data_IF_281184313923
#
_entry.id   IF_281184313923
#
_cell.length_a   1.000
_cell.length_b   1.000
_cell.length_c   1.000
_cell.angle_alpha   90.00
_cell.angle_beta   90.00
_cell.angle_gamma   90.00
#
_symmetry.space_group_name_H-M   'P 1'
#
loop_
_entity.id
_entity.type
_entity.pdbx_description
1 polymer ?
#
# COMPACT_ATOMS: atom_id res chain seq x y z
N UNK A 1 -9.81 11.55 2.83
CA UNK A 1 -9.11 12.33 2.50
C UNK A 1 -8.32 13.42 4.06
N UNK A 2 -9.36 14.55 4.63
CA UNK A 2 -8.78 15.45 5.41
C UNK A 2 -8.46 14.80 6.86
N UNK A 3 -8.86 13.34 7.19
CA UNK A 3 -8.43 12.79 8.53
C UNK A 3 -7.18 12.06 7.57
N UNK A 4 -6.76 11.57 6.48
CA UNK A 4 -5.69 10.95 6.34
C UNK A 4 -4.45 11.85 6.35
N UNK A 5 -5.08 13.30 5.74
CA UNK A 5 -3.66 14.13 5.45
C UNK A 5 -3.10 14.74 6.76
N UNK A 6 -4.25 14.98 8.06
CA UNK A 6 -3.69 15.35 9.62
C UNK A 6 -3.20 14.22 9.76
N UNK A 7 -3.44 12.98 9.98
CA UNK A 7 -2.64 11.47 10.47
C UNK A 7 -1.47 11.81 9.71
N UNK A 8 -1.10 11.66 8.71
CA UNK A 8 0.15 11.25 8.00
C UNK A 8 0.96 12.77 8.70
N UNK A 9 0.76 14.23 8.59
CA UNK A 9 1.17 15.08 8.71
C UNK A 9 1.67 14.84 10.15
N UNK A 10 1.45 14.24 11.37
CA UNK A 10 1.81 13.81 12.76
C UNK A 10 3.28 12.47 12.82
N UNK A 11 3.17 12.26 11.82
CA UNK A 11 4.52 11.62 11.81
C UNK A 11 5.93 11.92 11.44
N UNK A 12 7.04 11.78 12.07
CA UNK A 12 8.14 12.28 12.49
C UNK A 12 8.76 12.55 11.46
N UNK A 13 8.57 11.64 10.34
CA UNK A 13 9.45 12.14 8.84
C UNK A 13 8.88 12.03 7.59
N UNK A 14 7.71 12.60 7.38
CA UNK A 14 7.27 13.50 6.67
C UNK A 14 7.80 15.11 6.32
N UNK A 15 8.28 14.82 4.42
CA UNK A 15 8.58 15.63 3.77
C UNK A 15 7.64 17.03 3.85
N UNK A 16 6.87 16.41 3.05
CA UNK A 16 5.45 16.62 1.95
C UNK A 16 4.36 15.69 2.11
N UNK A 17 3.20 16.56 1.86
CA UNK A 17 2.66 15.74 1.24
C UNK A 17 1.70 15.67 -0.29
N UNK A 18 1.60 14.80 -1.21
CA UNK A 18 1.37 15.28 -2.75
C UNK A 18 -0.46 14.94 -2.38
N UNK A 19 -0.95 15.61 -2.99
CA UNK A 19 -2.81 14.86 -3.11
C UNK A 19 -2.74 15.15 -4.83
N UNK A 20 -2.94 14.00 -5.07
CA UNK A 20 -3.54 13.88 -6.54
C UNK A 20 -4.91 13.77 -6.69
N UNK A 21 -5.13 15.11 -7.26
CA UNK A 21 -6.73 15.28 -7.20
C UNK A 21 -7.06 14.53 -8.76
N UNK A 22 -7.74 13.39 -8.46
CA UNK A 22 -7.74 12.53 -9.77
C UNK A 22 -9.38 12.64 -10.23
N UNK A 23 -10.49 13.55 -10.18
CA UNK A 23 -10.93 13.89 -10.49
C UNK A 23 -11.79 15.11 -11.51
N UNK A 24 -11.61 14.97 -12.50
CA UNK A 24 -11.31 15.71 -13.62
C UNK A 24 -12.69 17.23 -13.89
N UNK A 25 -13.76 16.51 -13.43
CA UNK A 25 -14.59 16.85 -13.11
C UNK A 25 -15.28 18.25 -12.11
N UNK A 26 -14.10 17.87 -10.99
CA UNK A 26 -14.07 19.50 -9.77
C UNK A 26 -13.35 19.82 -9.68
N UNK A 27 -13.01 20.76 -9.40
CA UNK A 27 -11.51 21.33 -8.65
C UNK A 27 -11.17 20.97 -7.32
N UNK A 28 -10.37 20.86 -7.05
CA UNK A 28 -9.53 20.56 -5.68
C UNK A 28 -10.31 21.83 -4.54
N UNK A 29 -10.52 21.62 -3.55
CA UNK A 29 -10.82 22.26 -2.58
C UNK A 29 -10.11 23.62 -2.78
N UNK A 30 -10.87 25.14 -2.59
CA UNK A 30 -9.86 26.17 -2.43
C UNK A 30 -8.89 26.08 -1.05
N UNK A 31 -8.32 27.14 -0.82
CA UNK A 31 -6.58 27.19 0.18
C UNK A 31 -7.58 27.10 2.00
N UNK A 32 -8.63 27.46 1.91
CA UNK A 32 -9.30 27.92 2.84
C UNK A 32 -9.96 26.56 3.44
N UNK A 33 -10.48 25.34 2.58
CA UNK A 33 -10.87 24.48 3.37
C UNK A 33 -9.88 22.80 3.23
N UNK A 34 -8.62 23.05 2.88
CA UNK A 34 -7.59 22.07 3.41
C UNK A 34 -7.26 22.10 5.21
N UNK A 35 -6.97 20.70 5.72
CA UNK A 35 -6.69 21.13 7.18
C UNK A 35 -5.44 21.61 7.34
N UNK A 36 -5.21 22.85 8.42
CA UNK A 36 -3.88 23.08 8.96
C UNK A 36 -3.43 21.96 9.07
N UNK A 37 -2.16 21.86 8.29
CA UNK A 37 -0.92 20.65 8.89
C UNK A 37 0.45 21.14 8.99
N UNK A 38 1.27 20.35 9.76
CA UNK A 38 2.77 21.00 10.10
C UNK A 38 3.79 21.30 8.52
N UNK A 39 3.14 20.32 7.57
CA UNK A 39 4.17 19.77 6.71
C UNK A 39 3.53 20.25 4.98
N UNK A 40 4.04 20.62 4.23
CA UNK A 40 3.17 21.34 3.06
C UNK A 40 2.55 20.21 2.40
N UNK A 41 1.45 20.98 1.64
CA UNK A 41 0.83 20.02 1.16
C UNK A 41 0.55 20.79 -0.35
N UNK A 42 0.95 19.66 -1.21
CA UNK A 42 0.73 20.18 -2.52
C UNK A 42 -0.23 19.27 -3.05
N UNK A 43 -1.04 20.02 -4.41
CA UNK A 43 -2.42 19.30 -5.28
C UNK A 43 -2.26 19.51 -6.63
N UNK A 44 -1.77 18.02 -7.18
CA UNK A 44 -1.88 17.77 -8.38
C UNK A 44 -3.08 17.43 -9.02
N UNK A 45 -3.85 18.04 -10.05
CA UNK A 45 -4.57 18.34 -11.03
C UNK A 45 -4.42 17.02 -12.00
N UNK A 46 -5.10 15.83 -12.16
CA UNK A 46 -5.06 15.09 -13.34
C UNK A 46 -6.06 15.32 -14.33
N UNK A 47 -5.66 15.08 -15.43
CA UNK A 47 -6.14 15.48 -16.78
C UNK A 47 -7.52 14.28 -16.46
N UNK A 48 -7.42 12.84 -16.14
CA UNK A 48 -8.29 12.01 -16.22
C UNK A 48 -8.18 11.11 -15.14
N UNK A 49 -9.71 10.94 -14.48
CA UNK A 49 -9.14 9.63 -13.56
C UNK A 49 -9.01 8.28 -13.89
N UNK A 50 -7.32 8.20 -13.22
CA UNK A 50 -6.99 6.90 -13.48
C UNK A 50 -5.93 6.26 -11.98
N UNK A 51 -6.19 4.99 -12.19
CA UNK A 51 -5.76 4.78 -10.78
C UNK A 51 -3.52 5.05 -11.32
N UNK A 52 -3.19 4.94 -11.93
CA UNK A 52 -1.87 5.20 -12.40
C UNK A 52 -1.43 6.06 -12.03
N UNK A 53 -2.27 7.02 -12.10
CA UNK A 53 -2.08 8.73 -12.15
C UNK A 53 -0.80 9.02 -10.72
N UNK A 54 -0.92 8.14 -9.46
CA UNK A 54 -0.27 8.85 -8.57
C UNK A 54 1.06 7.90 -8.48
N UNK A 55 1.26 6.95 -9.63
CA UNK A 55 2.91 6.53 -9.86
C UNK A 55 3.24 7.42 -10.78
N UNK A 56 2.96 8.53 -11.50
CA UNK A 56 3.87 9.45 -12.27
C UNK A 56 5.26 9.70 -11.70
N UNK A 57 6.31 10.28 -12.15
CA UNK A 57 7.52 10.53 -11.19
C UNK A 57 7.23 11.86 -11.58
N UNK A 58 6.56 12.46 -10.55
CA UNK A 58 6.46 13.88 -10.49
C UNK A 58 7.56 14.68 -10.14
N UNK A 59 7.95 15.86 -10.15
CA UNK A 59 8.97 16.69 -10.17
C UNK A 59 8.85 17.10 -8.76
N UNK A 60 7.32 17.09 -7.99
CA UNK A 60 7.42 17.45 -6.50
C UNK A 60 7.78 16.33 -5.74
N UNK A 61 7.83 15.24 -5.98
CA UNK A 61 8.78 14.00 -5.47
C UNK A 61 9.81 13.97 -5.53
N UNK A 62 10.95 14.93 -4.13
CA UNK A 62 12.08 15.41 -3.91
C UNK A 62 13.20 13.98 -3.21
N UNK A 63 11.81 13.05 -2.15
CA UNK A 63 12.33 11.74 -0.97
C UNK A 63 12.38 11.38 -1.86
N UNK A 64 13.48 10.14 -1.82
CA UNK A 64 14.01 8.43 -1.98
C UNK A 64 12.38 7.68 -1.64
N UNK A 65 12.23 7.97 -0.65
CA UNK A 65 10.81 6.95 0.18
C UNK A 65 9.87 7.76 -0.15
N UNK A 66 8.96 6.90 -0.84
CA UNK A 66 7.17 7.59 -0.49
C UNK A 66 6.68 6.67 -0.34
N UNK A 67 5.67 7.49 0.21
CA UNK A 67 4.75 6.88 1.36
C UNK A 67 3.42 6.74 0.51
N UNK A 68 3.07 5.94 -0.10
CA UNK A 68 2.09 5.95 -0.59
C UNK A 68 0.58 5.05 -0.15
N UNK A 69 -0.30 6.39 0.48
CA UNK A 69 -1.63 5.77 0.84
C UNK A 69 -3.02 6.24 0.11
N UNK A 70 -4.13 5.30 0.31
CA UNK A 70 -5.08 5.76 0.06
C UNK A 70 -6.15 6.58 0.63
N UNK A 71 -6.81 7.52 0.22
CA UNK A 71 -7.41 8.11 0.81
C UNK A 71 -8.85 8.43 2.28
N UNK A 72 -9.11 7.46 2.08
CA UNK A 72 -9.58 6.24 3.15
C UNK A 72 -9.30 5.24 3.77
N UNK A 73 -7.96 5.32 4.45
CA UNK A 73 -6.89 4.55 5.26
C UNK A 73 -6.80 5.42 6.14
N UNK A 74 -7.81 4.76 7.43
CA UNK A 74 -7.78 6.41 8.97
C UNK A 74 -7.26 5.65 9.64
N UNK A 75 -7.11 4.25 9.61
CA UNK A 75 -6.26 2.91 11.24
C UNK A 75 -5.22 2.91 10.94
N UNK A 76 -4.15 3.82 10.40
CA UNK A 76 -2.38 3.68 10.80
C UNK A 76 -2.28 4.93 11.30
N UNK A 77 -1.60 4.58 12.53
CA UNK A 77 -1.64 6.09 13.33
C UNK A 77 0.11 6.02 13.12
N UNK A 78 0.35 7.69 13.43
CA UNK A 78 1.36 8.08 13.36
C UNK A 78 3.05 7.33 13.49
N UNK A 79 2.46 6.69 14.66
CA UNK A 79 3.97 5.90 14.89
C UNK A 79 4.04 4.85 14.39
N UNK A 80 3.22 4.33 13.88
CA UNK A 80 3.08 2.67 12.82
C UNK A 80 4.11 2.96 11.42
N UNK A 81 3.54 4.69 11.17
CA UNK A 81 4.44 5.02 9.84
C UNK A 81 5.74 5.56 9.93
N UNK A 82 6.00 5.96 11.25
CA UNK A 82 7.28 6.52 11.76
C UNK A 82 7.65 4.95 11.37
N UNK A 83 7.34 3.81 12.05
CA UNK A 83 7.85 2.20 12.20
C UNK A 83 8.14 1.45 10.63
N UNK A 84 7.28 1.91 9.70
CA UNK A 84 7.05 1.40 8.50
C UNK A 84 8.11 2.05 7.79
N UNK A 85 8.41 3.47 7.48
CA UNK A 85 9.68 3.96 7.62
C UNK A 85 10.98 3.54 7.64
N UNK A 86 11.10 3.14 9.11
CA UNK A 86 12.17 2.80 10.06
C UNK A 86 12.28 1.16 9.21
N UNK A 87 11.52 0.53 8.88
CA UNK A 87 11.81 -0.89 7.98
C UNK A 87 12.22 -0.71 6.18
N UNK A 88 11.41 0.23 6.15
CA UNK A 88 11.58 0.65 4.71
C UNK A 88 13.46 1.27 4.45
N UNK A 89 13.78 1.94 5.21
CA UNK A 89 15.50 2.15 5.40
C UNK A 89 16.08 1.33 5.55
N UNK A 90 16.04 0.29 6.14
CA UNK A 90 16.73 -0.88 5.80
C UNK A 90 16.37 -2.18 5.12
N UNK A 91 16.02 -1.34 3.94
CA UNK A 91 15.18 -2.69 2.92
C UNK A 91 14.19 -1.33 1.43
N UNK A 92 15.38 -0.67 1.54
CA UNK A 92 14.92 0.67 0.79
C UNK A 92 14.44 0.29 -0.52
N UNK A 93 14.74 -1.11 -1.11
CA UNK A 93 14.99 -1.85 -2.89
C UNK A 93 13.32 -2.56 -2.60
N UNK A 94 13.06 -2.87 -1.72
CA UNK A 94 11.77 -3.70 -1.60
C UNK A 94 10.30 -2.64 -1.40
N UNK A 95 9.00 -2.83 -1.65
CA UNK A 95 7.90 -2.81 -1.09
C UNK A 95 7.89 -3.27 0.50
N UNK A 96 7.43 -2.08 1.00
CA UNK A 96 7.34 -2.17 2.16
C UNK A 96 5.82 -1.61 3.01
N UNK A 97 5.25 -2.51 3.51
CA UNK A 97 3.55 -1.94 3.75
C UNK A 97 3.02 -2.78 4.69
N UNK A 98 1.75 -2.14 5.34
CA UNK A 98 0.62 -3.12 5.72
C UNK A 98 -0.55 -4.10 5.64
N UNK A 99 -0.89 -3.62 4.28
CA UNK A 99 -2.17 -4.95 3.96
C UNK A 99 -1.31 -5.81 2.96
N UNK A 100 -1.11 -6.90 3.39
CA UNK A 100 -0.45 -8.04 2.86
C UNK A 100 -1.34 -8.96 2.22
N UNK A 101 -0.99 -9.65 1.45
CA UNK A 101 -1.68 -10.35 -0.10
C UNK A 101 -0.85 -11.25 -0.08
N UNK A 102 -1.81 -12.32 -0.97
CA UNK A 102 -1.09 -13.72 -0.92
C UNK A 102 -1.38 -14.07 -2.91
N UNK A 103 -0.38 -14.58 -3.77
CA UNK A 103 -1.37 -15.24 -4.50
C UNK A 103 -0.94 -16.88 -4.30
N UNK A 104 -1.96 -17.88 -4.53
CA UNK A 104 -2.13 -19.37 -4.68
C UNK A 104 -1.76 -19.54 -6.20
N UNK A 105 -1.09 -20.99 -6.21
CA UNK A 105 -1.06 -21.55 -7.21
C UNK A 105 -1.53 -22.84 -6.80
N UNK A 106 -2.59 -23.35 -7.77
CA UNK A 106 -3.85 -24.46 -7.89
C UNK A 106 -3.74 -25.02 -9.09
N UNK A 107 -3.69 -26.28 -9.28
CA UNK A 107 -3.10 -26.58 -10.85
C UNK A 107 -3.06 -25.69 -11.57
N UNK A 108 -2.21 -25.09 -11.49
CA UNK A 108 -1.33 -24.33 -12.61
C UNK A 108 -1.84 -22.58 -12.73
N UNK A 109 -3.47 -22.46 -12.13
CA UNK A 109 -3.73 -21.30 -11.87
C UNK A 109 -3.47 -20.32 -10.70
N UNK A 110 -3.04 -19.16 -11.27
CA UNK A 110 -2.60 -18.17 -10.38
C UNK A 110 -4.31 -17.53 -9.58
N UNK A 111 -4.56 -17.42 -8.56
CA UNK A 111 -5.50 -16.87 -7.79
C UNK A 111 -5.12 -15.74 -6.72
N UNK A 112 -5.69 -14.81 -6.79
CA UNK A 112 -5.30 -14.12 -5.91
C UNK A 112 -6.34 -14.22 -4.05
N UNK A 113 -5.52 -13.97 -3.26
CA UNK A 113 -6.14 -14.06 -1.97
C UNK A 113 -5.87 -13.17 -1.10
N UNK A 114 -7.24 -12.81 -0.47
CA UNK A 114 -7.29 -11.32 0.19
C UNK A 114 -7.26 -11.57 1.63
N UNK A 115 -6.88 -12.76 2.15
CA UNK A 115 -7.22 -13.59 3.65
C UNK A 115 -5.84 -13.26 4.36
N UNK A 116 -5.51 -12.60 5.77
CA UNK A 116 -4.56 -12.32 6.11
C UNK A 116 -4.10 -13.88 6.68
N UNK A 117 -3.09 -14.25 5.71
CA UNK A 117 -2.10 -15.37 6.50
C UNK A 117 -0.80 -15.37 6.58
N UNK A 118 -0.26 -16.38 6.94
CA UNK A 118 1.19 -15.72 7.52
C UNK A 118 2.11 -15.50 6.09
N UNK A 119 1.75 -16.29 5.02
CA UNK A 119 2.48 -16.09 3.41
C UNK A 119 1.74 -15.27 2.84
N UNK A 120 3.10 -14.64 2.32
CA UNK A 120 2.80 -13.06 1.63
C UNK A 120 3.63 -13.36 0.49
N UNK A 121 3.04 -12.52 -0.82
CA UNK A 121 3.71 -12.43 -1.82
C UNK A 121 3.84 -11.05 -2.47
N UNK A 122 2.64 -10.41 -1.77
CA UNK A 122 2.08 -8.78 -2.15
C UNK A 122 2.10 -7.80 -1.10
N UNK A 123 2.08 -6.57 -1.34
CA UNK A 123 1.48 -5.63 -0.10
C UNK A 123 1.05 -4.51 -1.29
N UNK A 124 -0.25 -4.12 -0.61
CA UNK A 124 -0.81 -3.41 -1.15
C UNK A 124 -0.64 -1.98 -0.72
N UNK A 125 -0.64 -0.98 -2.55
CA UNK A 125 0.22 0.21 -2.34
C UNK A 125 -0.99 1.51 -1.82
N UNK A 126 -2.25 0.78 -1.16
CA UNK A 126 -2.95 1.53 -0.30
C UNK A 126 -2.02 2.27 0.52
N UNK A 127 -1.35 1.04 1.68
CA UNK A 127 -0.53 1.66 2.85
C UNK A 127 0.88 1.28 2.86
N UNK A 128 1.57 1.72 1.43
CA UNK A 128 2.97 1.09 1.66
C UNK A 128 4.31 2.55 1.38
N UNK A 129 5.46 1.94 2.04
CA UNK A 129 6.27 2.66 1.30
C UNK A 129 7.47 1.86 0.34
N UNK A 130 8.13 2.71 -0.54
CA UNK A 130 9.02 1.97 -1.90
C UNK A 130 10.01 3.16 -2.24
N UNK A 131 10.88 3.32 -2.95
CA UNK A 131 11.42 3.77 -3.44
C UNK A 131 11.08 4.65 -4.77
N UNK A 132 11.32 6.03 -4.73
CA UNK A 132 10.39 6.90 -6.01
C UNK A 132 11.10 6.31 -7.48
N UNK A 133 12.50 5.64 -7.23
CA UNK A 133 12.51 5.29 -8.64
C UNK A 133 11.32 4.32 -9.50
N UNK A 134 10.78 3.47 -8.74
CA UNK A 134 9.75 3.02 -9.13
C UNK A 134 8.33 3.47 -9.64
N UNK A 135 8.31 4.70 -9.42
CA UNK A 135 7.67 5.71 -10.14
C UNK A 135 8.31 5.49 -11.85
N UNK A 136 9.20 6.39 -11.75
CA UNK A 136 10.10 6.26 -13.25
C UNK A 136 9.55 4.55 -13.78
N UNK A 137 9.86 3.53 -13.71
CA UNK A 137 9.72 2.18 -14.12
C UNK A 137 8.68 1.37 -13.78
N UNK A 138 7.21 2.33 -13.50
CA UNK A 138 6.15 2.25 -13.55
C UNK A 138 5.54 2.74 -14.60
N UNK A 139 6.10 3.78 -14.91
CA UNK A 139 5.62 4.69 -16.32
C UNK A 139 6.48 4.13 -17.40
N UNK A 140 7.78 4.19 -17.41
CA UNK A 140 8.59 3.41 -18.41
C UNK A 140 8.67 2.44 -18.88
N UNK A 141 8.73 0.94 -17.77
CA UNK A 141 9.28 -0.18 -18.01
C UNK A 141 8.35 -1.40 -17.48
N UNK A 142 7.23 -0.84 -17.77
CA UNK A 142 6.28 -1.89 -17.67
C UNK A 142 6.37 -2.71 -18.69
N UNK A 143 5.57 -4.12 -18.69
CA UNK A 143 5.65 -4.21 -20.25
C UNK A 143 4.53 -3.86 -20.99
N UNK A 144 4.29 -4.06 -22.18
CA UNK A 144 3.77 -3.63 -23.10
C UNK A 144 2.32 -3.61 -22.43
N UNK A 145 1.06 -2.76 -22.48
CA UNK A 145 -0.63 -3.13 -22.17
C UNK A 145 -0.78 -3.38 -21.13
N UNK A 146 0.24 -3.63 -19.59
CA UNK A 146 -0.33 -3.95 -18.63
C UNK A 146 -0.89 -2.68 -18.09
N UNK A 147 0.04 -0.72 -18.41
CA UNK A 147 -0.65 0.21 -17.77
C UNK A 147 -1.77 0.29 -18.37
N UNK A 148 -2.16 0.73 -19.72
CA UNK A 148 -3.52 0.36 -20.23
C UNK A 148 -4.45 -0.40 -19.84
N UNK A 149 -4.55 -1.64 -19.59
CA UNK A 149 -5.24 -2.47 -18.59
C UNK A 149 -5.78 -2.42 -17.00
N UNK A 150 -4.62 -1.61 -16.43
CA UNK A 150 -4.67 -1.40 -15.01
C UNK A 150 -5.85 -0.02 -15.40
N UNK A 151 -5.48 1.35 -16.43
CA UNK A 151 -6.48 2.92 -16.16
C UNK A 151 -7.53 2.19 -16.85
N UNK A 152 -7.54 0.84 -18.15
CA UNK A 152 -8.64 0.89 -18.56
C UNK A 152 -9.66 -0.06 -17.79
N UNK A 153 -9.42 -0.52 -16.89
CA UNK A 153 -10.46 -1.43 -15.69
C UNK A 153 -10.43 -0.98 -14.31
N UNK A 154 -9.64 0.48 -13.87
CA UNK A 154 -9.47 0.86 -12.48
C UNK A 154 -9.47 -0.41 -11.54
N UNK A 155 -8.15 -1.17 -11.68
CA UNK A 155 -7.58 -1.97 -10.73
C UNK A 155 -6.39 -2.92 -10.69
N UNK A 156 -5.58 -3.42 -10.36
CA UNK A 156 -4.18 -4.01 -10.00
C UNK A 156 -3.11 -3.26 -9.99
N UNK A 157 -3.22 -1.71 -10.23
CA UNK A 157 -2.08 -0.78 -10.20
C UNK A 157 -1.10 -1.21 -8.75
N UNK A 158 -1.53 -1.90 -7.56
CA UNK A 158 -0.79 -2.15 -6.85
C UNK A 158 0.25 -3.98 -7.03
N UNK A 159 -0.79 -4.93 -7.03
CA UNK A 159 -0.55 -5.87 -8.07
C UNK A 159 1.10 -5.72 -9.18
N UNK A 160 0.58 -4.70 -10.17
CA UNK A 160 1.50 -4.54 -11.02
C UNK A 160 2.59 -3.86 -10.27
N UNK A 161 2.85 -3.08 -9.14
CA UNK A 161 3.85 -2.60 -8.52
C UNK A 161 4.19 -3.75 -7.82
N UNK A 162 3.89 -4.60 -7.40
CA UNK A 162 4.56 -5.95 -6.58
C UNK A 162 5.40 -6.48 -7.74
N UNK A 163 4.71 -7.08 -9.05
CA UNK A 163 5.54 -7.57 -10.19
C UNK A 163 6.94 -6.72 -10.78
N UNK A 164 6.58 -5.69 -10.81
CA UNK A 164 7.32 -4.48 -11.01
C UNK A 164 8.74 -4.60 -10.17
N UNK A 165 8.16 -4.41 -9.06
CA UNK A 165 9.66 -4.16 -7.79
C UNK A 165 10.21 -6.06 -7.73
N UNK A 166 9.30 -7.02 -7.61
CA UNK A 166 9.76 -8.02 -7.55
C UNK A 166 10.65 -8.25 -8.97
N UNK A 167 10.38 -7.78 -9.88
CA UNK A 167 10.86 -8.49 -10.98
C UNK A 167 12.61 -7.90 -11.41
N UNK A 168 12.70 -6.34 -10.64
CA UNK A 168 13.50 -5.55 -10.35
C UNK A 168 14.48 -6.06 -9.54
N UNK A 169 14.27 -6.38 -8.50
CA UNK A 169 15.24 -6.99 -7.11
C UNK A 169 15.45 -8.25 -7.07
N UNK A 170 14.25 -9.35 -7.90
CA UNK A 170 14.58 -10.76 -7.28
C UNK A 170 14.08 -11.37 -5.75
N UNK A 171 13.56 -10.10 -4.76
CA UNK A 171 12.65 -10.05 -3.72
C UNK A 171 11.51 -9.52 -3.43
N UNK A 172 10.91 -10.69 -2.74
CA UNK A 172 9.58 -10.62 -2.31
C UNK A 172 9.38 -9.09 -1.16
N UNK A 173 8.08 -8.69 -1.14
CA UNK A 173 8.21 -7.73 -0.12
C UNK A 173 8.09 -7.84 1.00
N UNK A 174 7.99 -6.86 2.52
CA UNK A 174 7.68 -6.40 3.39
C UNK A 174 6.45 -6.39 4.17
N UNK A 175 5.74 -7.01 5.23
CA UNK A 175 4.92 -7.04 5.58
C UNK A 175 4.96 -6.38 6.70
N UNK A 176 4.72 -5.12 7.65
CA UNK A 176 4.88 -4.53 8.99
C UNK A 176 3.26 -5.20 9.04
N UNK A 177 3.30 -5.18 10.14
CA UNK A 177 1.50 -5.35 10.93
C UNK A 177 1.11 -3.62 12.01
N UNK A 178 -0.07 -3.55 11.20
CA UNK A 178 -1.13 -2.36 12.38
C UNK A 178 -1.70 -3.27 13.30
N UNK A 179 -1.54 -2.56 14.04
CA UNK A 179 -2.57 -2.84 15.43
C UNK A 179 -3.86 -3.33 15.25
N UNK A 180 -4.70 -2.42 14.27
CA UNK A 180 -5.89 -2.31 13.28
C UNK A 180 -6.10 -3.58 12.33
N UNK A 181 -6.72 -4.56 12.41
CA UNK A 181 -7.20 -4.56 10.70
C UNK A 181 -7.87 -3.91 9.52
N UNK A 182 -7.29 -3.64 8.02
CA UNK A 182 -7.66 -3.13 6.82
C UNK A 182 -9.13 -3.74 7.49
N UNK A 183 -10.01 -2.48 7.11
CA UNK A 183 -11.47 -2.92 6.54
C UNK A 183 -11.37 -2.65 5.31
N UNK A 184 -12.44 -3.49 4.56
CA UNK A 184 -12.22 -2.94 2.84
C UNK A 184 -14.03 -1.88 3.18
N UNK A 185 -13.59 -1.03 2.45
CA UNK A 185 -14.53 -0.04 2.20
C UNK A 185 -16.06 -0.09 1.80
N UNK A 186 -16.78 -0.20 3.07
CA UNK A 186 -18.75 -0.18 1.56
C UNK A 186 -19.05 0.39 1.18
N UNK A 187 -17.76 1.63 0.18
CA UNK A 187 -18.06 2.32 -0.58
C UNK A 187 -16.63 2.51 -1.69
N UNK A 188 -16.74 2.21 -3.32
CA UNK A 188 -15.41 2.66 -4.08
C UNK A 188 -15.39 1.47 -4.72
N UNK A 189 -14.54 1.25 -5.06
CA UNK A 189 -13.57 0.14 -6.00
C UNK A 189 -13.87 -1.21 -5.56
N UNK A 190 -14.02 -1.40 -4.38
CA UNK A 190 -14.17 -3.07 -3.85
C UNK A 190 -15.84 -2.87 -3.49
N UNK A 191 -16.88 -2.25 -3.16
CA UNK A 191 -17.94 -2.61 -3.22
C UNK A 191 -18.90 -3.31 -3.28
N UNK A 192 -18.57 -3.71 -4.84
CA UNK A 192 -18.69 -5.54 -5.38
C UNK A 192 -17.92 -6.33 -5.03
N UNK A 193 -17.34 -7.08 -3.89
CA UNK A 193 -16.20 -7.53 -3.23
C UNK A 193 -16.17 -9.14 -4.42
N UNK A 194 -16.65 -9.61 -5.11
CA UNK A 194 -16.80 -10.52 -5.72
C UNK A 194 -16.57 -9.86 -6.90
N UNK A 195 -16.91 -9.78 -7.85
CA UNK A 195 -16.20 -8.86 -9.10
C UNK A 195 -15.16 -8.33 -8.83
N UNK A 196 -14.63 -7.69 -7.74
CA UNK A 196 -13.27 -7.06 -7.67
C UNK A 196 -12.10 -8.40 -7.23
N UNK A 197 -12.81 -9.36 -6.72
CA UNK A 197 -12.08 -10.42 -6.20
C UNK A 197 -11.30 -11.52 -8.12
N UNK A 198 -12.34 -11.17 -8.71
CA UNK A 198 -12.32 -12.05 -9.76
C UNK A 198 -11.49 -11.26 -10.85
N UNK A 199 -11.95 -9.84 -10.80
CA UNK A 199 -10.80 -9.34 -11.59
C UNK A 199 -9.25 -9.65 -11.10
N UNK A 200 -8.91 -9.17 -9.89
CA UNK A 200 -7.48 -9.75 -9.52
C UNK A 200 -6.96 -10.22 -10.17
N UNK A 201 -7.61 -11.86 -9.74
CA UNK A 201 -7.67 -13.10 -10.20
C UNK A 201 -7.15 -12.82 -12.41
N UNK A 202 -8.14 -12.35 -12.66
CA UNK A 202 -7.18 -11.71 -14.47
C UNK A 202 -6.25 -10.91 -14.22
N UNK A 203 -6.11 -10.04 -13.37
CA UNK A 203 -5.04 -9.22 -13.44
C UNK A 203 -3.37 -10.21 -13.06
N UNK A 204 -3.24 -11.20 -12.53
CA UNK A 204 -2.26 -12.06 -11.41
C UNK A 204 -2.00 -13.06 -13.14
N UNK A 205 -3.07 -13.30 -13.83
CA UNK A 205 -2.68 -14.21 -14.89
C UNK A 205 -1.90 -13.28 -16.20
N UNK A 206 -2.44 -12.37 -16.67
CA UNK A 206 -2.29 -11.17 -17.38
C UNK A 206 -1.21 -10.71 -17.09
N UNK A 207 -0.96 -10.37 -16.05
CA UNK A 207 1.03 -9.82 -15.56
C UNK A 207 1.59 -10.97 -15.95
N UNK A 208 1.51 -12.15 -15.20
CA UNK A 208 2.59 -13.58 -14.83
C UNK A 208 2.48 -13.53 -16.48
N UNK A 209 1.90 -13.48 -17.25
CA UNK A 209 2.22 -13.65 -18.98
C UNK A 209 3.34 -12.88 -19.51
N UNK A 210 2.40 -11.36 -19.18
CA UNK A 210 3.14 -10.61 -19.57
C UNK A 210 4.54 -10.42 -18.88
N UNK A 211 4.97 -10.85 -18.09
CA UNK A 211 6.35 -10.86 -17.60
C UNK A 211 7.39 -11.89 -17.97
N UNK A 212 6.40 -13.10 -18.73
CA UNK A 212 6.89 -14.13 -19.05
C UNK A 212 7.64 -15.37 -18.12
N UNK A 213 7.53 -15.32 -17.04
CA UNK A 213 8.04 -15.66 -15.97
C UNK A 213 7.70 -15.47 -14.67
N UNK A 214 7.70 -16.95 -13.35
CA UNK A 214 6.78 -16.24 -12.03
C UNK A 214 7.67 -15.62 -11.24
N UNK A 215 7.07 -14.24 -11.55
CA UNK A 215 7.64 -13.27 -10.57
C UNK A 215 7.72 -12.67 -9.23
N UNK A 216 5.70 -13.42 -8.55
CA UNK A 216 6.11 -13.15 -7.41
C UNK A 216 6.31 -14.40 -6.27
N UNK A 217 7.07 -14.02 -4.98
CA UNK A 217 7.68 -14.88 -4.47
C UNK A 217 7.49 -14.99 -3.01
N UNK A 218 6.15 -15.97 -2.95
CA UNK A 218 5.62 -16.37 -1.06
C UNK A 218 7.26 -16.07 0.04
N UNK A 219 6.67 -15.54 0.69
CA UNK A 219 7.80 -15.37 2.13
C UNK A 219 6.93 -15.53 3.34
N UNK A 220 7.21 -15.73 4.38
CA UNK A 220 6.92 -15.75 5.73
C UNK A 220 7.99 -14.90 6.54
N UNK A 221 7.58 -13.22 5.94
CA UNK A 221 8.90 -12.53 7.06
C UNK A 221 7.30 -11.48 7.81
N UNK A 222 7.90 -11.05 8.50
CA UNK A 222 6.84 -10.07 9.36
C UNK A 222 7.38 -9.13 10.38
N UNK A 223 8.00 -7.90 10.06
CA UNK A 223 9.10 -6.44 10.89
C UNK A 223 7.62 -6.30 12.17
N UNK A 224 7.79 -6.32 13.26
CA UNK A 224 6.63 -5.23 14.24
C UNK A 224 7.90 -4.86 15.46
N UNK A 225 6.75 -3.91 15.49
CA UNK A 225 7.68 -2.91 16.48
C UNK A 225 8.22 -3.93 18.13
N UNK A 226 8.95 -3.74 18.88
CA UNK A 226 9.35 -4.32 19.75
C UNK A 226 8.29 -4.39 20.77
N UNK A 227 7.14 -3.37 21.01
CA UNK A 227 6.36 -3.52 22.06
C UNK A 227 4.75 -3.40 21.36
N UNK A 228 4.87 -4.70 20.11
CA UNK A 228 3.72 -4.87 19.30
C UNK A 228 2.98 -5.72 20.57
N UNK A 229 2.15 -5.60 20.39
CA UNK A 229 0.73 -6.55 21.84
C UNK A 229 1.08 -6.75 23.11
N UNK A 230 2.03 -5.33 23.48
CA UNK A 230 2.51 -5.62 24.99
C UNK A 230 1.06 -4.83 25.59
N UNK A 231 -0.04 -4.09 25.26
CA UNK A 231 -1.33 -4.40 26.24
C UNK A 231 -1.87 -5.54 26.40
N UNK A 232 -1.88 -6.66 25.17
CA UNK A 232 -2.51 -8.04 25.13
C UNK A 232 -1.42 -8.90 26.79
N UNK A 233 -0.29 -8.58 26.34
CA UNK A 233 0.60 -9.28 27.51
C UNK A 233 0.51 -8.62 29.05
N UNK A 234 0.66 -7.28 29.20
CA UNK A 234 -0.10 -6.65 30.22
C UNK A 234 -1.16 -7.10 30.76
N UNK A 235 -2.30 -7.17 29.47
CA UNK A 235 -3.74 -7.94 30.07
C UNK A 235 -3.71 -9.47 30.22
N UNK A 236 -2.80 -10.10 30.09
CA UNK A 236 -2.85 -11.72 29.88
C UNK A 236 -1.55 -11.73 31.54
N UNK A 237 -0.63 -11.08 31.71
CA UNK A 237 0.00 -10.99 32.94
C UNK A 237 -1.05 -10.59 34.34
N UNK A 238 -1.59 -9.48 34.12
CA UNK A 238 -2.77 -8.89 35.17
C UNK A 238 -3.71 -10.31 35.56
N UNK A 239 -4.04 -11.32 34.31
CA UNK A 239 -5.01 -12.30 34.66
C UNK A 239 -4.26 -13.46 35.78
N UNK A 240 -2.99 -13.32 35.42
CA UNK A 240 -2.20 -14.39 36.38
C UNK A 240 -1.64 -14.10 37.50
N UNK A 241 -1.74 -12.49 37.91
CA UNK A 241 -1.99 -11.84 39.51
C UNK A 241 -3.55 -11.78 40.25
N UNK A 242 -4.17 -11.84 39.36
CA UNK A 242 -5.64 -11.84 39.96
C UNK A 242 -6.25 -12.88 40.42
N UNK A 243 -5.42 -14.15 39.71
CA UNK A 243 -5.65 -15.30 40.53
C UNK A 243 -4.81 -15.96 41.50
N UNK A 244 -3.87 -14.95 41.77
CA UNK A 244 -2.75 -15.57 42.94
C UNK A 244 -3.10 -14.79 44.32
N UNK A 245 -4.30 -14.55 44.63
CA UNK A 245 -4.52 -13.70 46.20
C UNK A 245 -5.66 -15.04 46.98
N UNK A 246 -3.88 -15.60 47.41
CA UNK A 246 -4.44 -16.43 48.77
C UNK A 246 -4.29 -15.78 49.70
#
# INVERSE_FOLDING_TARGET
>A
MKQVLVNVAKASNVAKIIVIWNNPETNPPGDGHWPEVSVPVQVIHSKYNRLSNRFYPYDEIETDCVLSIDDDITMVTPAELDFGYRVWVENADRLVGFPPRYHSVNNFELKYVSEWISNISMVLTGVSFYHKYYHFLFTSALPDGIKDWIDGHMNCEDIAMNFLIANSTGKAPIKVLARKKFKSSATGLSSDMSSHLVARDICLRHFNEAFGQTILHSVEFRADPVLFKEQDLIDDMNLYYSDGAL
#
